data_IF_560906612984
#
_entry.id   IF_560906612984
#
_cell.length_a   1.000
_cell.length_b   1.000
_cell.length_c   1.000
_cell.angle_alpha   90.00
_cell.angle_beta   90.00
_cell.angle_gamma   90.00
#
_symmetry.space_group_name_H-M   'P 1'
#
loop_
_entity.id
_entity.type
_entity.pdbx_description
1 polymer ?
#
# COMPACT_ATOMS: atom_id res chain seq x y z
N UNK A 1 24.61 -33.28 9.26
CA UNK A 1 24.30 -32.53 9.25
C UNK A 1 22.80 -31.34 9.35
N UNK A 2 23.38 -30.47 9.68
CA UNK A 2 22.52 -29.96 10.50
C UNK A 2 21.40 -29.21 10.01
N UNK A 3 21.42 -29.40 8.85
CA UNK A 3 20.99 -28.47 7.99
C UNK A 3 19.32 -28.14 7.84
N UNK A 4 18.41 -29.88 8.69
CA UNK A 4 16.79 -29.36 8.76
C UNK A 4 16.71 -28.45 9.65
N UNK A 5 17.14 -28.38 11.02
CA UNK A 5 17.24 -27.55 12.05
C UNK A 5 17.26 -26.15 11.50
N UNK A 6 18.36 -25.97 10.60
CA UNK A 6 18.90 -24.52 10.18
C UNK A 6 17.75 -23.93 9.80
N UNK A 7 17.43 -24.67 8.60
CA UNK A 7 16.48 -24.21 7.53
C UNK A 7 15.06 -23.94 8.23
N UNK A 8 14.63 -24.64 9.01
CA UNK A 8 13.82 -24.42 9.94
C UNK A 8 13.50 -23.10 10.42
N UNK A 9 14.82 -23.14 11.21
CA UNK A 9 15.12 -21.30 11.79
C UNK A 9 15.07 -20.46 10.43
N UNK A 10 15.48 -20.62 9.29
CA UNK A 10 15.48 -19.98 8.62
C UNK A 10 13.91 -19.31 8.00
N UNK A 11 13.84 -20.42 7.91
CA UNK A 11 12.03 -20.63 7.23
C UNK A 11 11.05 -19.65 8.59
N UNK A 12 11.57 -20.00 9.73
CA UNK A 12 10.57 -18.86 11.02
C UNK A 12 11.23 -17.47 10.92
N UNK A 13 12.35 -17.58 11.06
CA UNK A 13 12.89 -15.95 11.05
C UNK A 13 12.05 -15.17 9.80
N UNK A 14 12.28 -15.68 8.33
CA UNK A 14 11.59 -15.09 7.48
C UNK A 14 9.98 -14.84 7.46
N UNK A 15 9.82 -15.60 7.92
CA UNK A 15 7.88 -15.73 8.30
C UNK A 15 7.66 -14.55 9.15
N UNK A 16 8.41 -14.39 10.12
CA UNK A 16 8.08 -13.53 11.18
C UNK A 16 8.54 -11.77 10.30
N UNK A 17 9.84 -11.45 9.89
CA UNK A 17 9.94 -10.90 9.00
C UNK A 17 8.81 -10.51 8.29
N UNK A 18 8.57 -11.45 7.33
CA UNK A 18 7.13 -11.25 6.17
C UNK A 18 5.63 -10.34 7.40
N UNK A 19 5.83 -10.87 8.22
CA UNK A 19 4.37 -10.57 9.22
C UNK A 19 4.96 -9.40 9.99
N UNK A 20 6.20 -8.49 10.42
CA UNK A 20 6.58 -7.52 10.78
C UNK A 20 6.63 -6.67 9.78
N UNK A 21 6.59 -7.07 8.06
CA UNK A 21 7.06 -5.90 7.24
C UNK A 21 5.37 -5.91 6.68
N UNK A 22 4.35 -6.75 6.74
CA UNK A 22 3.20 -6.63 6.79
C UNK A 22 2.17 -5.33 8.18
N UNK A 23 2.58 -5.61 8.90
CA UNK A 23 2.23 -5.11 10.24
C UNK A 23 2.59 -3.51 10.11
N UNK A 24 3.69 -3.25 9.62
CA UNK A 24 4.56 -1.71 8.98
C UNK A 24 3.77 -1.55 7.99
N UNK A 25 3.23 -2.25 7.10
CA UNK A 25 2.36 -1.77 5.96
C UNK A 25 1.01 -0.96 6.54
N UNK A 26 0.56 -1.81 7.28
CA UNK A 26 -0.62 -0.73 8.29
C UNK A 26 -0.40 0.17 8.74
N UNK A 27 0.44 0.46 9.15
CA UNK A 27 1.13 1.75 9.66
C UNK A 27 1.43 2.81 9.19
N UNK A 28 1.90 2.32 7.77
CA UNK A 28 2.53 3.71 6.52
C UNK A 28 1.28 3.98 5.80
N UNK A 29 1.12 5.47 6.00
CA UNK A 29 0.14 5.94 4.83
C UNK A 29 0.76 6.63 4.15
N UNK A 30 -0.73 6.54 2.85
CA UNK A 30 0.01 7.50 2.01
C UNK A 30 -1.51 8.60 1.81
N UNK A 31 -1.44 9.25 1.20
CA UNK A 31 -2.41 10.66 0.67
C UNK A 31 -1.92 11.03 -0.34
N UNK A 32 -3.82 10.80 -1.58
CA UNK A 32 -3.73 11.30 -2.47
C UNK A 32 -5.12 12.15 -2.70
N UNK A 33 -4.90 12.94 -4.02
CA UNK A 33 -5.55 13.99 -4.02
C UNK A 33 -6.51 14.19 -5.46
N UNK A 34 -7.41 15.24 -5.43
CA UNK A 34 -8.19 14.88 -6.94
C UNK A 34 -8.92 16.25 -6.59
N UNK A 35 -9.19 17.06 -8.08
CA UNK A 35 -9.70 18.03 -8.01
C UNK A 35 -9.07 19.29 -7.39
N UNK A 36 -7.50 19.44 -8.08
CA UNK A 36 -7.11 20.38 -7.19
C UNK A 36 -6.63 20.54 -5.52
N UNK A 37 -7.22 19.56 -5.23
CA UNK A 37 -7.27 19.31 -3.30
C UNK A 37 -8.42 19.32 -3.14
N UNK A 38 -9.73 19.48 -3.94
CA UNK A 38 -10.99 18.93 -3.67
C UNK A 38 -11.53 18.03 -2.73
N UNK A 39 -10.38 16.91 -3.00
CA UNK A 39 -10.58 15.66 -2.40
C UNK A 39 -9.46 15.05 -1.89
N UNK A 40 -9.31 15.16 -0.46
CA UNK A 40 -7.97 13.94 -0.27
C UNK A 40 -8.50 13.08 0.69
N UNK A 41 -7.79 11.94 -0.22
CA UNK A 41 -7.84 10.42 0.53
C UNK A 41 -6.92 10.13 1.15
N UNK A 42 -6.98 9.52 2.71
CA UNK A 42 -5.75 8.76 3.34
C UNK A 42 -6.10 7.32 3.31
N UNK A 43 -4.65 6.98 3.14
CA UNK A 43 -5.22 5.10 3.01
C UNK A 43 -3.79 4.79 3.82
N UNK A 44 -3.72 3.39 3.96
CA UNK A 44 -2.64 2.85 4.13
C UNK A 44 -2.22 2.15 3.25
N UNK A 45 -0.90 1.32 3.39
CA UNK A 45 -0.34 0.46 1.96
C UNK A 45 -0.87 -0.75 2.29
N UNK A 46 -1.93 -1.20 3.46
CA UNK A 46 -2.00 -2.64 3.53
C UNK A 46 -3.36 -2.38 2.64
N UNK A 47 -3.39 -1.61 2.37
CA UNK A 47 -4.74 -1.70 1.36
C UNK A 47 -6.06 -0.71 2.02
N UNK A 48 -6.40 0.17 2.81
CA UNK A 48 -7.28 0.25 4.12
C UNK A 48 -7.62 1.77 3.76
N UNK A 49 -8.48 2.28 3.36
CA UNK A 49 -8.88 3.62 3.36
C UNK A 49 -9.16 4.13 4.70
N UNK A 50 -8.37 5.18 4.95
CA UNK A 50 -8.90 5.71 6.65
C UNK A 50 -9.34 6.89 6.62
N UNK A 51 -8.97 7.97 5.49
CA UNK A 51 -10.19 9.41 5.76
C UNK A 51 -10.53 9.49 3.99
N UNK A 52 -11.61 10.20 4.03
CA UNK A 52 -11.77 11.11 2.95
C UNK A 52 -12.03 12.23 3.32
N UNK A 53 -11.53 13.59 3.20
CA UNK A 53 -11.73 14.84 2.82
C UNK A 53 -12.35 15.37 2.05
N UNK A 54 -13.58 15.98 1.81
CA UNK A 54 -13.85 16.74 0.97
C UNK A 54 -13.87 18.17 1.06
N UNK A 55 -13.49 19.44 0.07
CA UNK A 55 -13.57 20.96 0.58
C UNK A 55 -15.33 20.79 0.48
N UNK A 56 -15.98 21.34 0.95
CA UNK A 56 -17.34 21.90 1.12
C UNK A 56 -17.53 22.50 0.05
N UNK A 57 -16.81 23.56 -0.20
CA UNK A 57 -16.71 24.23 -1.21
C UNK A 57 -16.96 24.05 -2.98
N UNK A 58 -16.23 22.68 -2.69
CA UNK A 58 -16.33 21.93 -4.27
C UNK A 58 -17.39 21.22 -4.45
N UNK A 59 -18.10 21.32 -3.09
CA UNK A 59 -19.40 20.21 -3.73
C UNK A 59 -20.58 21.01 -4.09
N UNK A 60 -21.07 20.37 -5.59
CA UNK A 60 -22.11 20.88 -6.76
C UNK A 60 -23.49 20.38 -6.24
N UNK A 61 -24.28 20.43 -6.05
CA UNK A 61 -26.06 19.84 -5.63
C UNK A 61 -26.19 19.20 -7.24
N UNK A 62 -25.61 20.65 -7.63
CA UNK A 62 -26.15 20.11 -9.65
C UNK A 62 -25.33 19.06 -10.55
N UNK A 63 -24.14 18.87 -10.00
CA UNK A 63 -22.98 18.22 -10.50
C UNK A 63 -22.24 17.58 -9.64
N UNK A 64 -23.23 16.50 -9.11
CA UNK A 64 -22.79 15.36 -8.03
C UNK A 64 -21.59 14.64 -8.25
N UNK A 65 -22.07 14.34 -9.78
CA UNK A 65 -21.42 12.71 -10.31
C UNK A 65 -19.77 13.26 -10.64
N UNK A 66 -19.27 14.35 -10.85
CA UNK A 66 -17.81 14.84 -10.43
C UNK A 66 -17.57 14.93 -9.68
N UNK A 67 -18.15 15.12 -8.38
CA UNK A 67 -18.04 14.85 -7.01
C UNK A 67 -17.63 13.45 -6.98
N UNK A 68 -18.78 12.22 -7.33
CA UNK A 68 -18.14 11.48 -7.28
C UNK A 68 -17.22 10.71 -8.16
N UNK A 69 -17.21 11.36 -9.26
CA UNK A 69 -15.52 10.89 -9.99
C UNK A 69 -14.32 11.12 -9.32
N UNK A 70 -14.26 12.14 -8.76
CA UNK A 70 -12.92 12.72 -8.11
C UNK A 70 -12.51 11.91 -6.24
N UNK A 71 -13.58 11.51 -5.99
CA UNK A 71 -13.27 10.98 -4.77
C UNK A 71 -12.98 9.02 -5.15
N UNK A 72 -13.58 8.99 -6.43
CA UNK A 72 -12.91 7.52 -6.57
C UNK A 72 -11.88 7.67 -6.95
N UNK A 73 -11.15 8.94 -8.49
CA UNK A 73 -9.93 8.99 -8.52
C UNK A 73 -9.16 8.71 -7.71
N UNK A 74 -9.17 9.85 -6.70
CA UNK A 74 -8.46 9.98 -4.90
C UNK A 74 -8.11 8.69 -4.43
N UNK A 75 -9.36 7.78 -4.23
CA UNK A 75 -9.37 6.38 -3.52
C UNK A 75 -8.34 5.58 -4.40
N UNK A 76 -8.99 5.47 -5.41
CA UNK A 76 -7.68 4.71 -6.30
C UNK A 76 -6.10 5.30 -6.44
N UNK A 77 -5.82 5.88 -6.62
CA UNK A 77 -4.36 6.68 -6.33
C UNK A 77 -4.26 6.83 -5.14
N UNK A 78 -4.82 6.90 -3.91
CA UNK A 78 -4.27 6.44 -2.76
C UNK A 78 -3.76 5.17 -2.68
N UNK A 79 -4.81 3.94 -2.99
CA UNK A 79 -4.48 2.70 -2.72
C UNK A 79 -3.61 1.92 -3.88
N UNK A 80 -3.40 2.74 -5.20
CA UNK A 80 -2.53 2.50 -5.84
C UNK A 80 -1.40 2.92 -5.01
N UNK A 81 -0.67 4.10 -4.79
CA UNK A 81 0.29 4.25 -4.40
C UNK A 81 1.02 3.16 -3.24
N UNK A 82 -0.08 3.20 -2.17
CA UNK A 82 -0.24 2.29 -1.21
C UNK A 82 0.54 1.04 -1.66
N UNK A 83 -0.18 0.04 -2.34
CA UNK A 83 0.45 -0.86 -2.87
C UNK A 83 1.84 -0.74 -3.58
N UNK A 84 2.22 0.15 -4.23
CA UNK A 84 3.30 -0.14 -4.78
C UNK A 84 4.72 0.35 -3.71
N UNK A 85 4.41 0.82 -2.54
CA UNK A 85 4.94 1.03 -1.47
C UNK A 85 5.50 -0.74 -1.15
N UNK A 86 3.87 -1.04 -0.81
CA UNK A 86 4.14 -2.56 -0.17
C UNK A 86 4.62 -3.30 -1.63
N UNK A 87 5.08 -3.33 -2.55
CA UNK A 87 5.81 -4.17 -3.25
C UNK A 87 6.62 -3.67 -3.22
N UNK A 88 7.55 -2.73 -2.91
CA UNK A 88 8.13 -2.17 -3.35
C UNK A 88 9.45 -2.90 -1.29
N UNK A 89 8.84 -2.48 -0.27
CA UNK A 89 9.11 -3.24 0.77
C UNK A 89 9.45 -4.56 1.06
N UNK A 90 8.33 -5.53 -0.14
CA UNK A 90 8.27 -6.49 0.13
C UNK A 90 9.38 -7.44 -0.43
N UNK A 91 9.86 -6.57 -1.25
CA UNK A 91 11.16 -6.76 -2.91
C UNK A 91 12.38 -6.34 -1.69
N UNK A 92 12.33 -5.39 -1.29
CA UNK A 92 13.82 -5.40 -0.51
C UNK A 92 13.56 -6.42 0.79
N UNK A 93 12.70 -6.98 1.31
CA UNK A 93 12.29 -8.01 2.10
C UNK A 93 12.99 -9.69 1.70
N UNK A 94 12.32 -9.82 0.50
CA UNK A 94 13.04 -11.10 -0.75
C UNK A 94 14.34 -10.54 -1.29
N UNK A 95 14.87 -8.93 -1.34
CA UNK A 95 15.84 -9.33 -2.00
C UNK A 95 17.17 -9.80 -1.93
N UNK A 96 17.65 -10.72 -0.76
CA UNK A 96 18.22 -11.09 -1.10
C UNK A 96 18.59 -12.60 -1.41
N UNK A 97 17.18 -12.91 -1.78
CA UNK A 97 16.74 -14.21 -2.14
C UNK A 97 16.32 -13.82 -3.54
N UNK A 98 15.93 -12.94 -3.86
CA UNK A 98 15.24 -11.83 -5.18
C UNK A 98 16.40 -12.29 -6.78
N UNK A 99 17.41 -12.00 -6.39
CA UNK A 99 18.08 -11.78 -7.59
C UNK A 99 18.28 -13.82 -8.22
N UNK A 100 17.56 -14.75 -7.27
CA UNK A 100 17.91 -15.58 -7.44
C UNK A 100 16.17 -16.22 -8.59
N UNK A 101 15.16 -15.64 -8.08
CA UNK A 101 13.73 -15.92 -8.30
C UNK A 101 13.88 -15.16 -9.62
N UNK A 102 14.11 -13.43 -9.32
CA UNK A 102 13.69 -12.81 -10.38
C UNK A 102 14.36 -13.07 -11.99
N UNK A 103 15.50 -13.57 -11.85
CA UNK A 103 16.23 -13.12 -13.49
C UNK A 103 15.42 -13.15 -14.90
N UNK A 104 14.82 -14.14 -15.12
CA UNK A 104 13.79 -13.88 -16.08
C UNK A 104 12.35 -12.88 -15.91
N UNK A 105 12.72 -12.10 -15.08
CA UNK A 105 11.73 -10.81 -15.07
C UNK A 105 12.37 -9.31 -15.83
#
# INVERSE_FOLDING_TARGET
>A
MASIGKLMKQAAKMQRQMQEAQAQMADKKVEASSGGGAVKVTATCDGTVKSIKIDPDAVDAEDISMLEDMVLGAVNQALEQGREIQTSEMGKLTGGMGGIGLPGL
#
